data_IF_633262741939
#
_entry.id   IF_633262741939
#
_cell.length_a   1.000
_cell.length_b   1.000
_cell.length_c   1.000
_cell.angle_alpha   90.00
_cell.angle_beta   90.00
_cell.angle_gamma   90.00
#
_symmetry.space_group_name_H-M   'P 1'
#
loop_
_entity.id
_entity.type
_entity.pdbx_description
1 polymer ?
#
# COMPACT_ATOMS: atom_id res chain seq x y z
N UNK A 1 -18.41 -36.94 35.39
CA UNK A 1 -17.76 -37.63 35.08
C UNK A 1 -17.26 -38.73 33.82
N UNK A 2 -16.62 -37.72 32.60
CA UNK A 2 -15.37 -38.29 32.50
C UNK A 2 -14.89 -39.18 30.95
N UNK A 3 -14.23 -37.99 30.52
CA UNK A 3 -14.13 -38.25 29.21
C UNK A 3 -12.97 -39.34 29.19
N UNK A 4 -13.84 -39.99 27.78
CA UNK A 4 -12.95 -41.44 27.55
C UNK A 4 -12.69 -40.85 25.91
N UNK A 5 -11.63 -41.03 25.60
CA UNK A 5 -11.07 -41.34 23.92
C UNK A 5 -11.33 -41.29 22.68
N UNK A 6 -10.99 -40.41 21.87
CA UNK A 6 -11.05 -40.25 20.25
C UNK A 6 -9.95 -39.80 20.33
N UNK A 7 -8.63 -40.25 20.42
CA UNK A 7 -7.34 -39.89 19.70
C UNK A 7 -7.60 -39.92 18.55
N UNK A 8 -8.31 -39.02 17.84
CA UNK A 8 -8.44 -38.42 16.07
C UNK A 8 -6.98 -37.20 16.33
N UNK A 9 -5.63 -37.40 15.90
CA UNK A 9 -4.86 -36.50 15.40
C UNK A 9 -5.46 -35.67 13.72
N UNK A 10 -6.56 -35.30 14.25
CA UNK A 10 -7.14 -34.06 13.11
C UNK A 10 -6.78 -32.71 13.69
N UNK A 11 -6.17 -32.83 12.08
CA UNK A 11 -5.63 -30.97 12.75
C UNK A 11 -6.32 -30.07 12.96
N UNK A 12 -6.22 -29.45 14.24
CA UNK A 12 -7.07 -28.21 14.30
C UNK A 12 -6.08 -26.88 13.30
N UNK A 13 -6.05 -26.93 11.89
CA UNK A 13 -5.76 -25.61 11.47
C UNK A 13 -7.00 -25.16 11.52
N UNK A 14 -7.05 -24.19 12.02
CA UNK A 14 -6.42 -22.97 12.16
C UNK A 14 -7.10 -22.00 10.90
N UNK A 15 -8.64 -21.59 11.08
CA UNK A 15 -9.12 -20.60 10.14
C UNK A 15 -8.58 -19.51 10.81
N UNK A 16 -7.27 -19.05 11.23
CA UNK A 16 -6.20 -17.97 10.91
C UNK A 16 -5.93 -17.91 10.02
N UNK A 17 -5.58 -18.78 9.09
CA UNK A 17 -4.81 -18.43 8.18
C UNK A 17 -5.81 -17.85 6.73
N UNK A 18 -6.64 -17.17 6.29
CA UNK A 18 -7.56 -16.83 6.09
C UNK A 18 -8.13 -15.95 5.95
N UNK A 19 -7.01 -15.03 7.28
CA UNK A 19 -6.79 -13.33 7.26
C UNK A 19 -5.95 -12.56 6.01
N UNK A 20 -4.87 -13.49 6.31
CA UNK A 20 -3.18 -12.78 5.53
C UNK A 20 -3.42 -12.64 3.65
N UNK A 21 -4.72 -13.22 3.14
CA UNK A 21 -4.86 -12.62 1.88
C UNK A 21 -5.88 -11.86 1.54
N UNK A 22 -6.42 -11.79 2.40
CA UNK A 22 -7.46 -10.30 2.00
C UNK A 22 -6.54 -8.86 1.57
N UNK A 23 -5.67 -9.03 2.42
CA UNK A 23 -4.70 -7.83 1.85
C UNK A 23 -4.10 -7.47 0.67
N UNK A 24 -4.07 -8.80 -0.51
CA UNK A 24 -3.73 -8.17 -1.69
C UNK A 24 -4.78 -7.93 -2.22
N UNK A 25 -4.79 -6.91 -2.25
CA UNK A 25 -5.95 -6.45 -3.16
C UNK A 25 -5.67 -6.24 -4.76
N UNK A 26 -5.50 -7.70 -5.39
CA UNK A 26 -4.59 -7.50 -6.56
C UNK A 26 -5.26 -6.46 -7.81
N UNK A 27 -5.87 -5.58 -7.32
CA UNK A 27 -6.45 -4.48 -8.17
C UNK A 27 -4.95 -3.24 -7.74
N UNK A 28 -4.22 -2.66 -8.40
CA UNK A 28 -3.87 -1.75 -8.94
C UNK A 28 -4.84 -0.29 -8.32
N UNK A 29 -4.78 0.35 -7.27
CA UNK A 29 -5.37 1.75 -6.94
C UNK A 29 -4.19 2.79 -7.69
N UNK A 30 -5.28 3.59 -8.62
CA UNK A 30 -5.00 4.52 -9.07
C UNK A 30 -4.80 6.02 -7.68
N UNK A 31 -3.58 6.54 -8.05
CA UNK A 31 -3.48 8.02 -6.68
C UNK A 31 -3.45 9.35 -7.71
N UNK A 32 -4.16 10.06 -7.55
CA UNK A 32 -4.20 11.71 -8.27
C UNK A 32 -3.28 12.57 -7.75
N UNK A 33 -2.46 13.24 -7.88
CA UNK A 33 -1.58 14.26 -6.88
C UNK A 33 -1.38 15.24 -7.68
N UNK A 34 -1.93 16.65 -6.71
CA UNK A 34 -1.74 18.15 -7.88
C UNK A 34 -0.25 18.85 -6.97
N UNK A 35 -0.42 19.70 -8.18
CA UNK A 35 1.05 20.61 -8.18
C UNK A 35 0.28 21.52 -8.75
N UNK A 36 1.29 22.80 -8.13
CA UNK A 36 0.88 24.12 -8.54
C UNK A 36 2.36 24.97 -9.45
N UNK A 37 1.98 25.36 -10.29
CA UNK A 37 2.66 26.20 -11.47
C UNK A 37 3.27 27.48 -10.18
N UNK A 38 4.36 27.37 -10.54
CA UNK A 38 5.55 28.97 -10.08
C UNK A 38 5.54 29.43 -11.12
N UNK A 39 6.36 30.97 -10.57
CA UNK A 39 6.49 31.81 -11.06
C UNK A 39 7.86 31.82 -12.17
N UNK A 40 8.67 30.85 -11.83
CA UNK A 40 9.80 30.53 -12.39
C UNK A 40 9.97 29.34 -13.07
N UNK A 41 8.56 29.07 -14.55
CA UNK A 41 8.12 27.96 -15.08
C UNK A 41 8.49 26.47 -14.28
N UNK A 42 8.94 26.84 -13.17
CA UNK A 42 9.05 25.71 -11.94
C UNK A 42 7.58 25.30 -11.65
N UNK A 43 7.19 24.13 -10.60
CA UNK A 43 6.09 23.47 -10.02
C UNK A 43 6.41 23.18 -8.78
N UNK A 44 5.47 23.72 -8.08
CA UNK A 44 5.78 23.65 -6.28
C UNK A 44 4.41 22.24 -6.19
N UNK A 45 4.95 21.19 -5.64
CA UNK A 45 4.50 19.94 -4.86
C UNK A 45 3.13 20.45 -4.25
N UNK A 46 1.97 19.72 -3.86
CA UNK A 46 1.24 20.17 -2.81
C UNK A 46 1.88 18.94 -1.64
N UNK A 47 1.35 19.48 -0.67
CA UNK A 47 1.85 18.98 0.84
C UNK A 47 1.85 17.18 0.62
N UNK A 48 0.77 16.91 0.10
CA UNK A 48 0.19 15.41 -0.05
C UNK A 48 1.74 15.02 -0.86
N UNK A 49 1.68 15.03 -1.96
CA UNK A 49 2.40 14.85 -3.29
C UNK A 49 3.68 15.14 -2.76
N UNK A 50 4.07 15.92 -1.92
CA UNK A 50 5.59 15.90 -1.14
C UNK A 50 6.47 14.66 -0.32
N UNK A 51 5.10 14.35 0.42
CA UNK A 51 5.31 13.17 1.68
C UNK A 51 4.80 12.23 0.48
N UNK A 52 4.35 11.89 -0.65
CA UNK A 52 4.09 10.76 -1.25
C UNK A 52 6.11 10.65 -1.96
N UNK A 53 6.21 11.66 -2.73
CA UNK A 53 8.17 12.28 -3.36
C UNK A 53 9.28 11.32 -2.45
N UNK A 54 8.93 12.09 -0.79
CA UNK A 54 9.65 11.34 0.22
C UNK A 54 9.30 9.96 0.24
N UNK A 55 8.12 9.21 0.41
CA UNK A 55 7.98 7.71 1.00
C UNK A 55 8.12 6.98 -0.47
N UNK A 56 8.26 7.42 -2.12
CA UNK A 56 9.30 7.03 -3.31
C UNK A 56 10.57 7.25 -3.66
N UNK A 57 11.41 7.66 -1.86
CA UNK A 57 12.64 8.46 -1.86
C UNK A 57 13.41 9.58 -3.63
N UNK A 58 12.07 10.43 -4.15
CA UNK A 58 12.42 11.29 -4.82
C UNK A 58 11.93 10.68 -5.97
N UNK A 59 11.72 9.41 -6.32
CA UNK A 59 11.45 9.19 -7.63
C UNK A 59 9.92 9.50 -7.93
N UNK A 60 9.23 10.33 -7.64
CA UNK A 60 8.20 10.82 -8.22
C UNK A 60 8.51 11.96 -9.13
N UNK A 61 9.56 13.17 -8.57
CA UNK A 61 9.84 14.00 -9.09
C UNK A 61 11.13 13.39 -10.03
N UNK A 62 11.55 12.88 -10.17
CA UNK A 62 12.18 12.32 -11.41
C UNK A 62 11.69 11.44 -12.32
N UNK A 63 10.59 11.16 -12.50
CA UNK A 63 9.86 10.93 -13.67
C UNK A 63 8.44 11.35 -14.06
N UNK A 64 8.31 12.21 -13.19
CA UNK A 64 7.38 13.57 -13.96
C UNK A 64 8.31 14.26 -14.78
N UNK A 65 7.61 14.42 -16.27
CA UNK A 65 8.45 15.31 -17.21
C UNK A 65 7.38 16.18 -17.28
N UNK A 66 7.32 17.35 -16.21
CA UNK A 66 6.67 18.52 -16.46
C UNK A 66 7.89 19.09 -17.08
N UNK A 67 7.55 20.03 -17.67
CA UNK A 67 8.36 20.65 -18.84
C UNK A 67 8.85 21.45 -17.98
N UNK A 68 10.21 21.71 -18.11
CA UNK A 68 11.01 22.98 -17.96
C UNK A 68 10.19 24.83 -18.89
#
# INVERSE_FOLDING_TARGET
MALSLIRGKGLRYGNTQLHFFSNYSTMKKGLVLGVYEADDESFTLTPTAAKYNERVQGKLLKHICLKD
#
